data_IF_493703682598
#
_entry.id   IF_493703682598
#
_cell.length_a   1.000
_cell.length_b   1.000
_cell.length_c   1.000
_cell.angle_alpha   90.00
_cell.angle_beta   90.00
_cell.angle_gamma   90.00
#
_symmetry.space_group_name_H-M   'P 1'
#
loop_
_entity.id
_entity.type
_entity.pdbx_description
1 polymer ?
#
# COMPACT_ATOMS: atom_id res chain seq x y z
N UNK A 1 16.66 0.43 -17.52
CA UNK A 1 16.20 1.33 -16.03
C UNK A 1 14.86 -0.17 -15.40
N UNK A 2 15.83 -1.44 -14.73
CA UNK A 2 14.99 -1.76 -13.91
C UNK A 2 13.84 -0.80 -12.84
N UNK A 3 12.48 -1.19 -13.18
CA UNK A 3 11.71 -0.55 -12.10
C UNK A 3 12.41 -1.05 -10.45
N UNK A 4 12.77 -1.70 -10.26
CA UNK A 4 13.63 -2.22 -8.94
C UNK A 4 14.63 -1.64 -8.38
N UNK A 5 15.28 -0.60 -9.39
CA UNK A 5 16.48 0.18 -9.31
C UNK A 5 16.24 1.32 -8.41
N UNK A 6 14.93 1.73 -8.68
CA UNK A 6 14.66 3.13 -7.90
C UNK A 6 13.82 3.08 -6.27
N UNK A 7 13.78 1.99 -5.70
CA UNK A 7 12.80 0.98 -4.79
C UNK A 7 13.69 1.12 -3.81
N UNK A 8 14.80 2.10 -3.26
CA UNK A 8 15.45 2.17 -1.99
C UNK A 8 15.05 1.27 -0.56
N UNK A 9 15.84 -0.15 -0.54
CA UNK A 9 15.77 -1.06 0.41
C UNK A 9 15.85 0.17 1.98
N UNK A 10 14.37 0.21 2.51
CA UNK A 10 14.60 1.02 3.68
C UNK A 10 14.94 0.32 5.11
N UNK A 11 15.47 -0.66 4.61
CA UNK A 11 15.89 -1.16 6.09
C UNK A 11 17.74 -1.66 5.76
N UNK A 12 18.10 -1.83 7.49
CA UNK A 12 19.80 -2.07 7.58
C UNK A 12 19.64 -3.32 6.49
N UNK A 13 20.78 -2.88 5.75
CA UNK A 13 21.58 -4.51 4.66
C UNK A 13 21.75 -5.19 5.88
N UNK A 14 22.09 -6.65 5.27
CA UNK A 14 22.72 -7.75 5.61
C UNK A 14 24.20 -7.56 5.75
N UNK A 15 24.79 -7.57 6.96
CA UNK A 15 26.46 -7.19 7.14
C UNK A 15 27.21 -8.12 6.54
N UNK A 16 26.62 -9.33 5.29
CA UNK A 16 27.19 -9.81 4.04
C UNK A 16 27.25 -9.42 3.02
N UNK A 17 25.96 -8.40 2.82
CA UNK A 17 25.59 -7.95 1.72
C UNK A 17 26.99 -7.53 0.82
N UNK A 18 26.76 -8.38 -0.43
CA UNK A 18 27.58 -7.97 -1.68
C UNK A 18 26.61 -7.54 -2.85
N UNK A 19 26.84 -6.47 -3.50
CA UNK A 19 25.72 -5.90 -4.24
C UNK A 19 26.14 -6.34 -5.69
N UNK A 20 27.66 -7.10 -6.25
CA UNK A 20 27.83 -7.29 -7.30
C UNK A 20 27.43 -9.09 -7.00
N UNK A 21 26.88 -9.73 -6.36
CA UNK A 21 26.23 -11.43 -6.36
C UNK A 21 24.85 -11.26 -6.48
N UNK A 22 24.91 -12.09 -7.69
CA UNK A 22 23.43 -12.34 -7.97
C UNK A 22 22.25 -13.23 -7.08
N UNK A 23 23.43 -14.64 -6.57
CA UNK A 23 22.38 -14.93 -5.61
C UNK A 23 22.00 -14.04 -4.66
N UNK A 24 22.88 -13.13 -3.86
CA UNK A 24 22.51 -12.28 -3.19
C UNK A 24 21.03 -11.41 -3.23
N UNK A 25 20.87 -10.71 -4.49
CA UNK A 25 19.96 -10.07 -4.77
C UNK A 25 18.74 -11.09 -5.25
N UNK A 26 18.89 -12.49 -5.62
CA UNK A 26 17.49 -12.76 -5.52
C UNK A 26 16.86 -13.32 -4.48
N UNK A 27 17.76 -14.03 -3.40
CA UNK A 27 17.86 -13.96 -2.09
C UNK A 27 16.82 -12.81 -1.72
N UNK A 28 17.47 -11.86 -1.93
CA UNK A 28 16.63 -10.40 -1.65
C UNK A 28 15.24 -9.82 -2.04
N UNK A 29 15.50 -10.25 -2.99
CA UNK A 29 14.18 -9.92 -3.91
C UNK A 29 12.51 -10.69 -3.30
N UNK A 30 13.53 -12.48 -3.33
CA UNK A 30 12.35 -13.55 -2.49
C UNK A 30 11.89 -13.27 -1.25
N UNK A 31 13.05 -12.35 -0.58
CA UNK A 31 12.66 -11.87 0.99
C UNK A 31 11.71 -10.95 1.03
N UNK A 32 12.42 -9.89 -0.01
CA UNK A 32 11.00 -8.52 -0.34
C UNK A 32 9.13 -8.85 -0.79
N UNK A 33 9.78 -10.12 -1.96
CA UNK A 33 8.18 -10.81 -2.12
C UNK A 33 7.06 -11.22 -0.53
N UNK A 34 7.89 -12.12 -0.09
CA UNK A 34 7.49 -12.35 1.23
C UNK A 34 6.97 -11.60 2.16
N UNK A 35 7.75 -10.37 1.98
CA UNK A 35 7.18 -9.34 3.12
C UNK A 35 5.52 -8.63 2.64
N UNK A 36 5.98 -8.68 1.49
CA UNK A 36 5.10 -7.70 0.41
C UNK A 36 3.65 -8.64 0.79
N UNK A 37 3.58 -9.97 0.56
CA UNK A 37 2.40 -10.67 0.37
C UNK A 37 2.23 -11.11 1.80
N UNK A 38 2.62 -10.83 3.05
CA UNK A 38 2.52 -10.67 4.35
C UNK A 38 2.00 -9.54 4.88
N UNK A 39 1.98 -8.42 4.88
CA UNK A 39 2.01 -7.12 4.58
C UNK A 39 0.21 -7.64 4.08
N UNK A 40 0.23 -7.52 2.62
CA UNK A 40 -1.68 -7.87 1.78
C UNK A 40 -2.06 -8.54 2.61
N UNK A 41 -1.74 -9.84 2.98
CA UNK A 41 -2.40 -11.26 3.72
C UNK A 41 -2.87 -10.76 5.12
N UNK A 42 -1.66 -9.77 5.91
CA UNK A 42 -2.46 -9.11 7.03
C UNK A 42 -3.57 -8.24 7.41
N UNK A 43 -3.30 -7.01 6.18
CA UNK A 43 -4.32 -6.16 6.11
C UNK A 43 -5.50 -6.89 5.87
N UNK A 44 -5.68 -7.55 4.91
CA UNK A 44 -7.11 -8.25 4.51
C UNK A 44 -7.92 -8.92 5.85
N UNK A 45 -6.72 -9.18 6.60
CA UNK A 45 -7.31 -10.58 7.40
C UNK A 45 -7.97 -9.69 9.04
N UNK A 46 -7.07 -8.44 8.78
CA UNK A 46 -7.67 -7.57 9.92
C UNK A 46 -9.12 -6.76 9.27
N UNK A 47 -9.61 -6.50 7.86
CA UNK A 47 -10.82 -5.83 7.47
C UNK A 47 -11.44 -6.91 7.35
N UNK A 48 -11.28 -8.44 7.35
CA UNK A 48 -11.84 -9.37 7.32
C UNK A 48 -12.70 -9.38 8.95
N UNK A 49 -12.23 -8.86 10.37
CA UNK A 49 -12.42 -9.29 11.35
C UNK A 49 -12.73 -7.72 12.41
N UNK A 50 -12.33 -6.65 11.26
CA UNK A 50 -12.91 -5.17 11.83
C UNK A 50 -13.42 -4.28 10.70
N UNK A 51 -14.61 -3.79 11.26
CA UNK A 51 -14.52 -2.68 9.74
C UNK A 51 -13.47 -1.65 9.29
N UNK A 52 -13.55 -1.40 8.49
CA UNK A 52 -12.25 -0.60 7.31
C UNK A 52 -12.73 1.08 8.09
N UNK A 53 -13.41 1.36 8.29
CA UNK A 53 -14.13 2.91 8.83
C UNK A 53 -13.72 2.90 10.49
N UNK A 54 -13.73 1.27 11.05
CA UNK A 54 -13.06 1.91 12.66
C UNK A 54 -11.14 1.17 12.22
N UNK A 55 -10.93 1.38 11.33
CA UNK A 55 -9.72 0.97 12.03
C UNK A 55 -8.78 2.47 11.46
N UNK A 56 -6.87 2.41 12.65
CA UNK A 56 -6.14 3.19 12.20
C UNK A 56 -5.13 2.52 11.74
N UNK A 57 -4.57 2.93 10.76
CA UNK A 57 -3.72 2.60 10.05
C UNK A 57 -1.99 3.26 10.41
N UNK A 58 -2.12 4.44 10.80
CA UNK A 58 -1.34 4.98 11.34
C UNK A 58 -1.40 5.67 12.76
N UNK A 59 -0.04 6.23 13.45
CA UNK A 59 -1.21 7.18 14.41
C UNK A 59 -1.23 9.31 13.82
N UNK A 60 -1.13 8.79 12.76
CA UNK A 60 -1.35 10.19 11.80
C UNK A 60 -2.06 10.11 11.01
N UNK A 61 -3.12 9.52 10.88
CA UNK A 61 -3.72 9.23 9.45
C UNK A 61 -4.92 10.73 8.84
N UNK A 62 -5.00 11.29 9.94
CA UNK A 62 -5.88 12.90 9.73
C UNK A 62 -4.86 13.50 8.93
N UNK A 63 -3.27 13.55 9.50
CA UNK A 63 -2.76 14.09 8.82
C UNK A 63 -2.55 13.90 7.13
N UNK A 64 -2.16 12.22 7.00
CA UNK A 64 -2.08 11.96 5.56
C UNK A 64 -3.43 12.22 5.49
N UNK A 65 -4.70 11.91 5.41
CA UNK A 65 -5.85 12.14 4.74
C UNK A 65 -5.94 13.77 4.21
N UNK A 66 -5.75 14.84 5.10
CA UNK A 66 -5.81 16.30 5.06
C UNK A 66 -4.76 16.25 3.97
N UNK A 67 -3.50 15.94 4.06
CA UNK A 67 -2.67 16.26 3.35
C UNK A 67 -3.28 15.73 1.52
N UNK A 68 -3.10 14.47 1.74
CA UNK A 68 -4.07 13.89 0.39
C UNK A 68 -5.24 14.67 -0.71
N UNK A 69 -6.16 15.22 0.49
CA UNK A 69 -6.85 16.26 -0.16
C UNK A 69 -6.67 17.56 -1.12
N UNK A 70 -5.44 17.92 -0.02
CA UNK A 70 -4.37 19.50 -0.93
C UNK A 70 -3.94 18.65 -1.68
N UNK A 71 -3.03 17.81 -1.77
CA UNK A 71 -1.96 17.20 -2.88
C UNK A 71 -2.58 16.71 -4.18
N UNK A 72 -3.94 16.27 -3.69
CA UNK A 72 -4.09 15.62 -5.34
C UNK A 72 -6.30 15.41 -4.92
N UNK A 73 -6.59 16.80 -4.66
CA UNK A 73 -8.04 17.30 -4.53
C UNK A 73 -8.73 15.93 -5.21
N UNK A 74 -8.02 16.21 -6.46
CA UNK A 74 -8.84 15.61 -7.51
C UNK A 74 -9.07 13.76 -7.53
N UNK A 75 -8.69 13.34 -6.30
CA UNK A 75 -8.47 11.97 -5.97
C UNK A 75 -9.66 11.44 -5.49
N UNK A 76 -10.43 10.32 -6.25
CA UNK A 76 -11.30 9.35 -5.58
C UNK A 76 -11.53 8.06 -4.71
N UNK A 77 -11.28 8.18 -3.66
CA UNK A 77 -11.02 6.86 -3.09
C UNK A 77 -11.84 5.86 -3.25
N UNK A 78 -13.05 5.55 -4.36
CA UNK A 78 -13.75 4.92 -5.23
C UNK A 78 -13.68 4.43 -6.94
N UNK A 79 -12.94 5.76 -7.25
CA UNK A 79 -12.46 5.32 -8.67
C UNK A 79 -11.59 4.35 -8.42
N UNK A 80 -11.33 3.38 -9.67
CA UNK A 80 -10.26 2.89 -10.10
C UNK A 80 -9.16 3.97 -10.36
N UNK A 81 -7.90 3.50 -9.83
CA UNK A 81 -7.09 3.99 -9.53
C UNK A 81 -6.24 3.31 -10.82
N UNK A 82 -5.55 4.34 -12.13
CA UNK A 82 -4.94 4.16 -13.01
C UNK A 82 -3.67 4.26 -12.62
N UNK A 83 -3.33 3.42 -12.63
CA UNK A 83 -1.54 3.12 -13.16
C UNK A 83 -0.50 3.70 -13.51
N UNK A 84 -0.87 4.12 -14.99
CA UNK A 84 -0.40 4.98 -16.17
C UNK A 84 -0.21 6.51 -15.59
N UNK A 85 -1.34 6.58 -14.92
CA UNK A 85 -1.46 8.02 -14.89
C UNK A 85 -0.77 8.34 -13.03
N UNK A 86 0.08 7.04 -12.30
CA UNK A 86 0.89 7.18 -11.22
C UNK A 86 2.16 7.37 -11.71
N UNK A 87 2.51 6.44 -12.91
CA UNK A 87 3.73 6.50 -13.15
C UNK A 87 3.72 7.55 -14.59
N UNK A 88 3.53 8.47 -14.60
CA UNK A 88 3.46 9.51 -15.86
C UNK A 88 4.21 10.41 -14.98
N UNK A 89 5.16 11.25 -15.94
CA UNK A 89 6.20 12.12 -14.97
C UNK A 89 5.73 12.74 -14.18
N UNK A 90 4.58 13.35 -14.31
CA UNK A 90 3.17 14.42 -13.30
C UNK A 90 3.09 13.84 -12.12
N UNK A 91 2.59 12.39 -12.42
CA UNK A 91 2.24 11.70 -11.62
C UNK A 91 3.13 11.27 -10.05
N UNK A 92 4.69 10.61 -10.56
CA UNK A 92 5.81 10.63 -10.12
C UNK A 92 6.28 11.57 -9.04
N UNK A 93 6.20 13.28 -9.82
CA UNK A 93 7.04 14.16 -9.23
C UNK A 93 5.85 14.46 -8.22
N UNK A 94 4.20 14.57 -7.90
CA UNK A 94 3.23 14.95 -7.06
C UNK A 94 3.89 13.58 -6.23
N UNK A 95 3.19 12.31 -6.12
CA UNK A 95 3.35 11.35 -5.28
C UNK A 95 5.02 11.49 -4.56
N UNK A 96 6.21 11.60 -5.28
CA UNK A 96 7.40 11.57 -4.63
C UNK A 96 7.55 13.22 -3.52
N UNK A 97 6.71 14.05 -4.04
CA UNK A 97 6.85 14.87 -3.21
C UNK A 97 5.93 15.36 -1.74
N UNK A 98 4.35 14.44 -2.31
CA UNK A 98 4.02 13.77 -1.33
C UNK A 98 4.39 12.77 -0.11
N UNK A 99 5.72 11.49 -0.85
CA UNK A 99 6.08 10.88 0.03
C UNK A 99 7.25 11.38 1.26
N UNK A 100 7.96 12.23 0.24
CA UNK A 100 9.34 13.00 1.41
C UNK A 100 9.29 14.14 2.24
N UNK A 101 7.16 14.14 2.35
CA UNK A 101 6.94 14.79 3.62
C UNK A 101 6.93 13.91 4.91
N UNK A 102 6.97 12.92 4.57
CA UNK A 102 6.86 11.76 5.41
C UNK A 102 8.09 10.78 6.19
N UNK A 103 8.96 11.13 5.40
CA UNK A 103 10.59 10.24 5.37
C UNK A 103 11.06 10.18 7.01
N UNK A 104 10.99 10.95 7.60
CA UNK A 104 11.03 11.30 8.98
C UNK A 104 10.22 11.02 9.98
N UNK A 105 8.86 10.78 9.65
CA UNK A 105 7.33 10.37 10.17
C UNK A 105 6.97 9.14 10.47
N UNK A 106 7.24 8.56 9.17
CA UNK A 106 6.94 7.14 8.81
C UNK A 106 7.89 6.52 8.81
N UNK A 107 8.11 5.03 9.56
CA UNK A 107 9.02 3.99 9.12
C UNK A 107 8.91 3.65 7.94
N UNK A 108 9.72 3.18 7.01
CA UNK A 108 9.64 2.41 5.87
C UNK A 108 8.88 3.53 4.80
N UNK A 109 8.32 4.59 4.82
CA UNK A 109 7.71 5.22 4.42
C UNK A 109 7.53 4.72 2.63
N UNK A 110 8.81 4.22 2.14
CA UNK A 110 8.90 3.87 0.82
C UNK A 110 9.18 2.37 0.69
N UNK A 111 8.86 1.88 1.66
CA UNK A 111 8.82 0.45 1.41
C UNK A 111 7.91 -0.38 0.33
N UNK A 112 7.90 -1.09 -0.73
CA UNK A 112 7.10 -1.85 -1.66
C UNK A 112 5.69 -2.29 -0.79
N UNK A 113 5.11 -2.16 -1.03
CA UNK A 113 3.63 -2.99 -1.09
C UNK A 113 2.38 -3.01 -1.72
N UNK A 114 1.12 -3.87 -1.59
CA UNK A 114 0.61 -4.15 -2.62
C UNK A 114 -1.12 -3.15 -2.31
N UNK A 115 -1.39 -2.59 -2.96
CA UNK A 115 -2.67 -2.30 -2.75
C UNK A 115 -4.09 -3.07 -3.80
N UNK A 116 -5.35 -2.77 -3.65
CA UNK A 116 -6.56 -2.84 -4.50
C UNK A 116 -6.49 -1.54 -5.50
N UNK A 117 -6.71 -1.56 -7.00
CA UNK A 117 -6.78 -0.58 -8.42
C UNK A 117 -7.86 0.19 -7.58
N UNK A 118 -9.12 -0.66 -7.23
CA UNK A 118 -10.14 -0.50 -6.71
C UNK A 118 -10.73 -0.92 -5.78
N UNK A 119 -11.46 0.23 -4.52
CA UNK A 119 -11.74 -0.91 -2.83
C UNK A 119 -13.15 -2.06 -3.42
N UNK A 120 -13.98 -2.10 -4.54
CA UNK A 120 -14.46 -3.32 -4.65
C UNK A 120 -14.24 -4.23 -5.02
N UNK A 121 -12.98 -4.48 -5.80
CA UNK A 121 -12.04 -6.03 -5.92
C UNK A 121 -11.50 -6.38 -4.73
N UNK A 122 -10.99 -7.69 -5.20
CA UNK A 122 -10.53 -8.29 -3.69
C UNK A 122 -8.84 -8.30 -4.68
N UNK A 123 -7.95 -8.99 -4.02
CA UNK A 123 -6.31 -9.17 -4.18
C UNK A 123 -7.00 -10.14 -5.32
N UNK A 124 -6.60 -9.91 -6.99
CA UNK A 124 -6.15 -10.62 -8.11
C UNK A 124 -4.80 -10.08 -8.98
N UNK A 125 -4.76 -10.88 -9.80
CA UNK A 125 -3.72 -10.46 -10.49
C UNK A 125 -3.86 -8.61 -11.58
N UNK A 126 -4.95 -8.97 -11.90
CA UNK A 126 -5.64 -7.61 -12.65
C UNK A 126 -5.88 -6.18 -11.63
N UNK A 127 -6.61 -6.97 -10.50
CA UNK A 127 -6.66 -5.66 -9.27
C UNK A 127 -5.89 -5.20 -8.44
N UNK A 128 -4.67 -5.93 -8.63
CA UNK A 128 -3.89 -5.51 -7.64
C UNK A 128 -2.54 -4.95 -8.06
N UNK A 129 -2.21 -3.39 -7.45
CA UNK A 129 -0.87 -3.22 -7.86
C UNK A 129 0.06 -2.63 -6.92
N UNK A 130 1.13 -2.20 -7.53
CA UNK A 130 2.25 -2.09 -6.30
C UNK A 130 2.81 -0.88 -6.00
N UNK A 131 2.53 0.02 -5.25
CA UNK A 131 3.01 1.01 -4.30
C UNK A 131 3.65 0.83 -3.13
N UNK A 132 4.54 2.22 -3.07
CA UNK A 132 5.12 2.26 -1.85
C UNK A 132 4.31 2.88 -0.78
N UNK A 133 4.53 2.30 0.71
CA UNK A 133 3.88 1.90 1.66
C UNK A 133 3.06 3.77 2.06
N UNK A 134 3.71 4.66 1.78
CA UNK A 134 3.03 6.02 2.22
C UNK A 134 1.98 5.93 1.07
N UNK A 135 1.92 5.45 -0.65
CA UNK A 135 1.05 5.19 -1.38
C UNK A 135 -0.02 4.69 -0.53
N UNK A 136 0.17 3.47 -0.60
CA UNK A 136 -0.64 2.39 0.49
C UNK A 136 -1.62 3.59 1.32
N UNK A 137 -1.21 4.02 2.61
CA UNK A 137 -1.92 4.41 3.12
C UNK A 137 -2.64 5.71 3.48
N UNK A 138 -2.56 6.59 2.40
CA UNK A 138 -2.49 7.25 1.67
C UNK A 138 -4.47 6.86 0.82
N UNK A 139 -4.08 5.97 0.19
CA UNK A 139 -5.30 5.20 -0.25
C UNK A 139 -6.10 4.40 0.25
N UNK A 140 -5.49 3.62 1.27
CA UNK A 140 -6.53 3.15 2.72
C UNK A 140 -7.06 3.76 3.20
N UNK A 141 -6.06 4.64 4.08
CA UNK A 141 -7.52 5.66 4.87
C UNK A 141 -8.12 6.69 4.06
N UNK A 142 -8.13 6.63 3.00
CA UNK A 142 -8.96 7.62 2.72
C UNK A 142 -10.16 6.65 2.22
N UNK A 143 -10.25 5.18 1.71
CA UNK A 143 -11.05 3.85 1.39
C UNK A 143 -11.87 3.79 3.25
N UNK A 144 -11.19 4.09 3.74
CA UNK A 144 -11.53 3.46 5.24
C UNK A 144 -12.77 4.57 5.83
N UNK A 145 -11.86 5.89 5.65
CA UNK A 145 -12.62 7.11 5.76
C UNK A 145 -14.27 7.16 5.46
N UNK A 146 -14.04 6.52 3.82
CA UNK A 146 -15.31 6.71 3.38
C UNK A 146 -16.01 5.33 3.26
N UNK A 147 -15.86 3.92 4.46
CA UNK A 147 -15.90 3.25 4.29
C UNK A 147 -16.41 1.95 3.64
N UNK A 148 -15.85 2.37 2.38
CA UNK A 148 -15.77 1.84 0.87
C UNK A 148 -14.95 -0.05 0.99
N UNK A 149 -14.42 0.28 2.39
CA UNK A 149 -13.95 -1.60 2.69
C UNK A 149 -14.55 -1.87 3.36
N UNK A 150 -15.69 -1.87 4.24
CA UNK A 150 -16.61 -2.33 5.13
C UNK A 150 -17.19 -3.19 4.96
N UNK A 151 -17.64 -3.52 3.14
CA UNK A 151 -17.94 -4.66 2.22
C UNK A 151 -16.74 -6.45 2.69
N UNK A 152 -16.13 -5.90 3.04
CA UNK A 152 -14.83 -7.30 3.41
C UNK A 152 -15.41 -7.84 4.56
N UNK A 153 -15.61 -6.72 5.81
CA UNK A 153 -15.67 -7.09 6.92
C UNK A 153 -17.34 -7.80 7.01
N UNK A 154 -18.28 -7.29 6.06
CA UNK A 154 -19.60 -7.73 6.07
C UNK A 154 -19.97 -9.57 5.45
N UNK A 155 -19.01 -9.45 4.37
CA UNK A 155 -18.84 -10.30 3.50
C UNK A 155 -18.17 -11.81 4.54
N UNK A 156 -17.43 -11.53 4.97
CA UNK A 156 -16.17 -12.33 5.91
C UNK A 156 -17.18 -12.92 7.33
N UNK A 157 -18.00 -11.61 7.52
CA UNK A 157 -19.35 -12.23 8.49
C UNK A 157 -19.91 -12.62 7.95
N UNK A 158 -20.58 -13.05 7.15
CA UNK A 158 -22.12 -13.78 6.34
C UNK A 158 -21.62 -15.25 6.13
N UNK A 159 -20.31 -15.29 5.52
CA UNK A 159 -19.26 -16.43 5.07
C UNK A 159 -19.01 -17.57 6.51
N UNK A 160 -18.91 -16.35 6.96
CA UNK A 160 -18.68 -17.13 8.61
C UNK A 160 -20.01 -17.97 9.32
N UNK A 161 -21.27 -16.98 9.02
CA UNK A 161 -23.10 -17.36 9.76
C UNK A 161 -23.03 -18.58 8.72
N UNK A 162 -22.67 -18.69 7.75
CA UNK A 162 -23.42 -19.45 6.39
C UNK A 162 -22.56 -20.96 6.73
N UNK A 163 -21.32 -20.75 7.17
CA UNK A 163 -20.82 -22.08 7.74
C UNK A 163 -20.67 -22.66 8.97
N UNK A 164 -21.56 -22.30 9.72
CA UNK A 164 -22.09 -22.63 11.36
C UNK A 164 -23.49 -23.62 11.31
#
# INVERSE_FOLDING_TARGET
MDPLESMSTGGPLPKDFNADDASNMEDMEKQFAVKVVQHMATYWAILEKVKGSGLRLTKIDDEIYDHLKEAFPEFDPAATIDEDQMKSKTGKERWRAFMMKYEKKVDDYNFGTMVRNNAKGEYEQDTTIFVPRMQFYAIEIARNRSGLNDWIYEKAQEEKNSSK
#
